data_IF_033247788927
#
_entry.id   IF_033247788927
#
_cell.length_a   1.000
_cell.length_b   1.000
_cell.length_c   1.000
_cell.angle_alpha   90.00
_cell.angle_beta   90.00
_cell.angle_gamma   90.00
#
_symmetry.space_group_name_H-M   'P 1'
#
loop_
_entity.id
_entity.type
_entity.pdbx_description
1 polymer ?
#
# COMPACT_ATOMS: atom_id res chain seq x y z
N UNK A 1 -0.37 -6.00 29.88
CA UNK A 1 -0.71 -7.02 28.47
C UNK A 1 -0.59 -7.05 27.46
N UNK A 2 -0.81 -8.20 26.30
CA UNK A 2 -0.51 -7.80 24.92
C UNK A 2 -1.91 -7.00 24.70
N UNK A 3 -1.19 -6.05 23.62
CA UNK A 3 -2.23 -5.40 22.99
C UNK A 3 -2.76 -5.98 21.75
N UNK A 4 -3.95 -6.11 21.75
CA UNK A 4 -5.15 -7.14 20.85
C UNK A 4 -6.01 -6.16 19.78
N UNK A 5 -5.47 -6.22 18.88
CA UNK A 5 -6.73 -5.57 17.75
C UNK A 5 -7.93 -6.56 17.00
N UNK A 6 -8.83 -5.80 16.59
CA UNK A 6 -9.77 -6.88 15.48
C UNK A 6 -11.21 -7.72 16.50
N UNK A 7 -11.49 -8.80 16.36
CA UNK A 7 -12.90 -9.22 17.09
C UNK A 7 -12.92 -10.36 16.00
N UNK A 8 -13.56 -11.61 16.29
CA UNK A 8 -13.77 -12.90 16.07
C UNK A 8 -12.73 -13.56 15.71
N UNK A 9 -12.69 -14.31 14.43
CA UNK A 9 -11.77 -14.39 13.97
C UNK A 9 -10.57 -13.84 13.18
N UNK A 10 -10.59 -12.33 12.92
CA UNK A 10 -9.60 -11.22 12.84
C UNK A 10 -9.37 -10.75 14.02
N UNK A 11 -8.72 -11.29 14.97
CA UNK A 11 -8.00 -10.78 15.99
C UNK A 11 -6.35 -11.19 15.99
N UNK A 12 -5.79 -10.06 16.42
CA UNK A 12 -4.56 -10.07 16.18
C UNK A 12 -3.80 -9.11 17.19
N UNK A 13 -2.66 -9.61 17.58
CA UNK A 13 -1.95 -9.10 18.54
C UNK A 13 -0.69 -8.04 17.71
N UNK A 14 -0.57 -6.60 18.65
CA UNK A 14 0.78 -6.19 17.86
C UNK A 14 2.15 -6.68 18.82
N UNK A 15 2.71 -6.68 17.56
CA UNK A 15 4.76 -7.22 18.16
C UNK A 15 4.76 -6.04 17.94
N UNK A 16 5.15 -5.31 18.91
CA UNK A 16 6.10 -4.08 19.30
C UNK A 16 7.65 -4.62 19.23
N UNK A 17 8.43 -3.30 18.79
CA UNK A 17 9.79 -3.41 17.81
C UNK A 17 10.01 -5.02 17.20
N UNK A 18 9.18 -5.10 16.08
CA UNK A 18 9.85 -6.69 15.27
C UNK A 18 10.25 -6.26 14.47
N UNK A 19 11.35 -4.98 13.50
CA UNK A 19 11.94 -5.29 13.08
C UNK A 19 13.25 -4.35 13.62
N UNK A 20 13.83 -5.26 13.01
CA UNK A 20 15.65 -5.28 13.88
C UNK A 20 16.84 -4.93 13.12
N UNK A 21 16.62 -3.19 13.00
CA UNK A 21 17.33 -2.52 12.29
C UNK A 21 18.91 -2.82 12.55
N UNK A 22 19.74 -2.78 11.72
CA UNK A 22 21.15 -2.42 11.96
C UNK A 22 21.71 -1.35 12.91
N UNK A 23 22.41 -1.05 13.63
CA UNK A 23 22.53 0.19 14.37
C UNK A 23 23.32 1.26 13.42
N UNK A 24 22.75 2.44 14.04
CA UNK A 24 22.57 3.79 13.32
C UNK A 24 21.17 3.77 11.67
N UNK A 25 20.62 2.90 11.52
CA UNK A 25 19.30 2.78 10.60
C UNK A 25 17.83 3.30 11.23
N UNK A 26 17.42 3.80 10.30
CA UNK A 26 16.04 4.55 10.47
C UNK A 26 15.00 4.14 9.06
N UNK A 27 14.05 4.07 9.41
CA UNK A 27 13.08 4.01 8.31
C UNK A 27 11.84 5.65 8.21
N UNK A 28 12.42 6.08 7.23
CA UNK A 28 11.59 7.38 7.59
C UNK A 28 10.41 7.69 7.19
N UNK A 29 9.84 6.80 6.11
CA UNK A 29 8.23 6.30 5.68
C UNK A 29 8.61 5.00 4.98
N UNK A 30 7.55 3.95 5.45
CA UNK A 30 7.28 2.67 5.01
C UNK A 30 6.73 2.99 4.23
N UNK A 31 6.78 3.04 2.81
CA UNK A 31 5.52 3.36 1.29
C UNK A 31 4.57 1.91 0.87
N UNK A 32 5.47 0.88 1.39
CA UNK A 32 5.33 -0.57 0.69
C UNK A 32 5.80 -1.42 1.64
N UNK A 33 4.72 -2.62 1.96
CA UNK A 33 5.54 -4.21 2.52
C UNK A 33 5.14 -4.67 1.14
N UNK A 34 5.64 -5.80 0.95
CA UNK A 34 5.51 -7.58 0.59
C UNK A 34 6.14 -8.65 1.26
N UNK A 35 5.50 -9.64 1.46
CA UNK A 35 6.14 -10.94 1.87
C UNK A 35 6.43 -11.97 0.81
N UNK A 36 7.51 -12.79 0.40
CA UNK A 36 7.70 -13.57 -0.40
C UNK A 36 7.61 -15.06 -0.31
N UNK A 37 7.37 -16.15 -1.31
CA UNK A 37 7.43 -17.58 -0.90
C UNK A 37 7.80 -18.13 0.53
N UNK A 38 9.08 -17.36 0.70
CA UNK A 38 9.68 -17.92 2.49
C UNK A 38 9.16 -17.26 3.27
N UNK A 39 8.25 -16.32 3.64
CA UNK A 39 7.99 -15.16 4.95
C UNK A 39 8.76 -14.61 4.91
N UNK A 40 9.76 -13.76 3.89
CA UNK A 40 10.97 -12.72 4.02
C UNK A 40 9.96 -11.78 3.59
N UNK A 41 10.38 -10.20 4.80
CA UNK A 41 9.56 -9.12 4.42
C UNK A 41 9.96 -8.17 3.67
N UNK A 42 9.95 -7.66 2.56
CA UNK A 42 10.42 -6.32 1.97
C UNK A 42 9.43 -5.49 2.08
N UNK A 43 10.45 -4.33 2.56
CA UNK A 43 10.09 -3.02 2.72
C UNK A 43 10.23 -1.70 1.95
N UNK A 44 9.72 -1.15 1.20
CA UNK A 44 10.02 -0.23 0.49
C UNK A 44 10.07 1.08 0.96
N UNK A 45 10.86 1.75 1.60
CA UNK A 45 10.97 2.33 2.59
C UNK A 45 11.37 4.17 1.65
N UNK A 46 10.92 5.29 2.30
CA UNK A 46 11.25 6.49 1.19
C UNK A 46 13.05 6.94 2.21
N UNK A 47 13.78 6.41 3.08
CA UNK A 47 15.00 6.30 3.69
C UNK A 47 16.20 6.50 2.61
N UNK A 48 17.00 6.01 3.41
CA UNK A 48 18.77 6.02 2.39
C UNK A 48 18.92 4.51 2.45
N UNK A 49 17.89 3.61 2.53
CA UNK A 49 18.08 2.66 2.47
C UNK A 49 16.65 2.11 1.84
N UNK A 50 16.42 2.17 0.44
CA UNK A 50 15.39 2.24 0.34
C UNK A 50 14.23 0.64 0.04
N UNK A 51 15.02 -0.66 0.01
CA UNK A 51 14.56 -1.60 -0.18
C UNK A 51 15.52 -2.24 1.16
N UNK A 52 14.51 -2.81 2.21
CA UNK A 52 14.96 -3.73 3.25
C UNK A 52 14.53 -4.56 3.41
N UNK A 53 15.01 -5.86 4.00
CA UNK A 53 14.54 -7.22 4.10
C UNK A 53 14.82 -7.88 5.15
N UNK A 54 13.43 -8.33 5.67
CA UNK A 54 13.79 -9.19 7.05
C UNK A 54 13.43 -10.64 7.04
N UNK A 55 13.47 -11.20 7.82
CA UNK A 55 12.99 -12.49 8.03
C UNK A 55 11.95 -12.60 8.87
N UNK A 56 10.84 -13.63 8.77
CA UNK A 56 10.01 -13.48 9.51
C UNK A 56 9.75 -13.59 11.25
N UNK A 57 10.85 -13.27 11.91
CA UNK A 57 10.93 -12.86 13.31
C UNK A 57 11.61 -11.16 13.23
N UNK A 58 11.93 -10.55 12.26
CA UNK A 58 12.42 -9.03 12.51
C UNK A 58 13.83 -9.10 12.20
N UNK A 59 14.62 -10.41 11.91
CA UNK A 59 16.09 -9.77 11.89
C UNK A 59 16.30 -9.68 10.35
N UNK A 60 16.70 -8.47 10.45
CA UNK A 60 17.69 -7.59 9.32
C UNK A 60 18.20 -9.49 8.34
N UNK A 61 18.36 -8.87 6.86
CA UNK A 61 18.80 -9.84 6.16
C UNK A 61 19.78 -8.92 5.00
N UNK A 62 19.16 -8.07 4.42
CA UNK A 62 19.70 -7.55 3.62
C UNK A 62 19.27 -6.08 2.95
N UNK A 63 19.75 -5.18 1.97
CA UNK A 63 19.28 -3.67 1.66
C UNK A 63 19.31 -3.91 0.59
N UNK A 64 19.03 -3.10 -0.79
CA UNK A 64 19.13 -2.50 -1.69
C UNK A 64 18.67 -1.66 -2.36
N UNK A 65 18.85 -0.98 -3.59
CA UNK A 65 18.41 0.05 -4.08
C UNK A 65 18.27 1.17 -4.02
N UNK A 66 20.06 1.11 -3.78
CA UNK A 66 20.39 2.67 -3.08
C UNK A 66 20.54 3.38 -4.77
N UNK A 67 20.38 5.00 -4.84
CA UNK A 67 20.14 5.00 -5.98
C UNK A 67 19.53 4.96 -7.47
N UNK A 68 18.85 3.89 -6.34
CA UNK A 68 17.65 3.44 -8.31
C UNK A 68 16.32 3.97 -8.14
N UNK A 69 16.16 4.43 -6.73
CA UNK A 69 14.84 5.30 -6.59
C UNK A 69 14.31 6.20 -6.49
N UNK A 70 13.62 7.21 -6.84
CA UNK A 70 13.56 8.74 -6.66
C UNK A 70 12.73 8.85 -4.92
N UNK A 71 11.52 8.22 -5.56
CA UNK A 71 10.64 8.40 -4.08
C UNK A 71 10.23 6.70 -4.41
N UNK A 72 10.07 5.94 -2.97
CA UNK A 72 9.81 4.57 -2.61
C UNK A 72 7.81 4.80 -2.86
N UNK A 73 7.35 4.20 -3.50
CA UNK A 73 5.77 4.20 -2.98
C UNK A 73 4.71 2.97 -3.25
N UNK A 74 4.22 2.12 -4.09
CA UNK A 74 4.07 0.70 -4.33
C UNK A 74 5.18 -0.48 -4.51
N UNK A 75 4.63 -1.64 -3.67
CA UNK A 75 5.35 -2.73 -3.66
C UNK A 75 4.66 -3.87 -3.95
N UNK A 76 4.74 -4.41 -5.11
CA UNK A 76 3.79 -5.75 -5.32
C UNK A 76 4.95 -7.01 -5.39
N UNK A 77 4.48 -8.08 -5.27
CA UNK A 77 5.15 -9.63 -5.17
C UNK A 77 4.76 -10.25 -5.93
N UNK A 78 5.06 -11.41 -7.19
CA UNK A 78 4.72 -12.10 -7.98
C UNK A 78 4.64 -13.76 -7.57
N UNK A 79 4.39 -14.57 -7.84
CA UNK A 79 4.30 -15.87 -7.41
C UNK A 79 5.79 -16.65 -8.12
N UNK A 80 6.63 -15.69 -8.46
CA UNK A 80 7.64 -16.35 -9.26
C UNK A 80 8.69 -14.90 -8.10
N UNK A 81 8.30 -14.71 -7.11
CA UNK A 81 8.70 -13.72 -5.85
C UNK A 81 9.20 -12.60 -6.72
N UNK A 82 9.13 -12.19 -7.86
CA UNK A 82 9.32 -11.08 -8.56
C UNK A 82 8.55 -9.67 -8.13
N UNK A 83 9.49 -8.43 -7.61
CA UNK A 83 9.13 -7.12 -6.48
C UNK A 83 8.71 -6.77 -8.02
N UNK A 84 7.49 -5.94 -7.86
CA UNK A 84 6.63 -4.61 -8.89
C UNK A 84 7.34 -3.36 -7.68
N UNK A 85 8.35 -2.80 -8.02
CA UNK A 85 8.44 -1.21 -7.33
C UNK A 85 7.70 -0.39 -8.03
N UNK A 86 6.82 0.46 -7.45
CA UNK A 86 6.35 1.58 -8.02
C UNK A 86 7.07 2.97 -7.79
N UNK A 87 7.71 3.68 -8.33
CA UNK A 87 8.82 4.76 -7.81
C UNK A 87 7.93 6.19 -7.95
N UNK A 88 7.00 6.86 -7.55
CA UNK A 88 6.28 8.25 -7.66
C UNK A 88 7.25 9.25 -7.92
N UNK A 89 8.19 9.04 -7.59
CA UNK A 89 9.44 10.24 -8.07
C UNK A 89 10.12 10.66 -9.05
N UNK A 90 10.40 9.15 -9.71
CA UNK A 90 11.05 9.09 -11.00
C UNK A 90 10.25 8.37 -12.19
N UNK A 91 8.47 8.30 -11.45
CA UNK A 91 7.17 8.10 -12.51
C UNK A 91 7.59 6.92 -13.48
N UNK A 92 8.07 5.50 -12.73
CA UNK A 92 8.58 4.49 -13.34
C UNK A 92 7.63 2.96 -12.32
N UNK A 93 7.59 2.14 -13.12
CA UNK A 93 7.31 0.40 -12.33
C UNK A 93 8.70 -0.03 -12.59
N UNK A 94 9.46 -0.85 -11.84
CA UNK A 94 10.45 -1.70 -12.19
C UNK A 94 10.16 -2.88 -11.78
N UNK A 95 10.22 -3.78 -12.35
CA UNK A 95 10.31 -5.55 -11.93
C UNK A 95 11.72 -5.93 -11.72
N UNK A 96 11.90 -6.18 -10.58
CA UNK A 96 12.80 -6.25 -9.78
C UNK A 96 13.25 -7.90 -9.37
N UNK A 97 14.35 -8.68 -9.37
CA UNK A 97 14.51 -10.05 -9.14
C UNK A 97 14.81 -9.88 -6.94
N UNK A 98 14.69 -10.73 -6.72
CA UNK A 98 15.18 -10.76 -5.11
C UNK A 98 16.22 -10.13 -4.65
N UNK A 99 17.25 -9.88 -5.50
CA UNK A 99 18.42 -9.36 -4.96
C UNK A 99 18.57 -7.99 -6.15
N UNK A 100 17.73 -7.90 -6.30
CA UNK A 100 17.58 -6.01 -6.62
C UNK A 100 18.12 -6.13 -8.06
N UNK A 101 18.31 -6.84 -8.69
CA UNK A 101 18.53 -6.90 -9.98
C UNK A 101 17.05 -6.31 -10.99
N UNK A 102 17.16 -5.13 -11.66
CA UNK A 102 16.22 -5.11 -12.66
C UNK A 102 16.09 -5.84 -13.99
N UNK A 103 14.80 -6.38 -14.10
CA UNK A 103 14.51 -7.36 -15.03
C UNK A 103 13.52 -6.28 -16.16
N UNK A 104 12.46 -5.54 -15.58
CA UNK A 104 12.18 -4.61 -16.81
C UNK A 104 11.56 -3.69 -16.44
N UNK A 105 11.77 -2.46 -16.61
CA UNK A 105 11.33 -1.18 -16.78
C UNK A 105 10.47 -0.60 -17.55
N UNK A 106 9.05 0.09 -16.66
CA UNK A 106 7.60 0.81 -17.22
C UNK A 106 7.76 2.22 -17.14
N UNK A 107 7.95 3.26 -18.32
CA UNK A 107 7.71 4.80 -17.86
C UNK A 107 9.17 4.74 -18.44
N UNK A 108 9.67 6.39 -18.47
CA UNK A 108 10.45 6.75 -18.53
C UNK A 108 11.53 7.71 -17.00
N UNK A 109 12.11 7.14 -16.40
CA UNK A 109 12.86 8.16 -15.55
C UNK A 109 12.74 9.29 -15.28
N UNK A 110 12.78 10.07 -14.67
CA UNK A 110 12.65 11.77 -14.70
C UNK A 110 11.43 12.04 -15.66
N UNK A 111 10.69 11.36 -16.34
CA UNK A 111 9.89 11.75 -17.16
C UNK A 111 8.59 11.96 -16.97
N UNK A 112 7.92 12.96 -16.38
CA UNK A 112 6.44 12.12 -16.28
C UNK A 112 5.79 13.00 -17.79
N UNK A 113 4.72 11.92 -17.77
CA UNK A 113 3.53 12.62 -18.47
C UNK A 113 3.21 13.49 -18.37
N UNK A 114 2.51 14.36 -19.31
CA UNK A 114 1.69 15.81 -19.00
C UNK A 114 0.76 16.17 -17.94
N UNK A 115 0.34 16.55 -17.24
CA UNK A 115 -0.20 16.63 -15.97
C UNK A 115 -2.00 16.13 -16.56
N UNK A 116 -2.85 15.30 -15.99
CA UNK A 116 -4.20 14.92 -16.15
C UNK A 116 -4.39 14.37 -17.98
N UNK A 117 -2.83 14.21 -18.28
CA UNK A 117 -3.41 13.41 -19.82
C UNK A 117 -3.96 12.38 -20.03
N UNK A 118 -3.64 11.91 -18.94
CA UNK A 118 -4.31 10.16 -19.39
C UNK A 118 -2.85 9.07 -20.06
N UNK A 119 -1.83 10.02 -20.24
CA UNK A 119 -0.71 9.21 -20.68
C UNK A 119 0.16 8.59 -19.16
N UNK A 120 0.81 7.48 -19.54
CA UNK A 120 1.76 7.00 -18.46
C UNK A 120 3.08 7.68 -18.90
N UNK A 121 3.63 7.63 -17.75
CA UNK A 121 3.10 7.60 -16.38
C UNK A 121 3.31 9.26 -15.56
N UNK A 122 2.14 9.65 -14.86
CA UNK A 122 2.83 10.87 -13.84
C UNK A 122 2.48 10.72 -12.13
N UNK A 123 3.59 10.12 -11.81
CA UNK A 123 3.90 9.89 -10.55
C UNK A 123 2.62 8.57 -9.74
N UNK A 124 2.86 7.58 -10.72
CA UNK A 124 2.36 5.94 -10.75
C UNK A 124 2.19 5.70 -9.07
N UNK A 125 1.49 4.83 -8.48
CA UNK A 125 1.62 4.53 -7.45
C UNK A 125 1.48 3.44 -6.86
N UNK A 126 0.91 2.16 -7.50
CA UNK A 126 0.57 1.04 -7.31
C UNK A 126 0.80 -0.21 -8.66
N UNK A 127 0.95 -1.21 -8.53
CA UNK A 127 0.93 -2.60 -9.51
C UNK A 127 0.12 -3.53 -8.69
N UNK A 128 -0.89 -3.95 -9.70
CA UNK A 128 -1.38 -5.49 -9.41
C UNK A 128 -1.24 -6.31 -10.87
N UNK A 129 -0.86 -7.87 -10.37
CA UNK A 129 -0.69 -8.47 -11.82
C UNK A 129 -2.33 -9.21 -12.45
N UNK A 130 -3.01 -9.15 -13.34
CA UNK A 130 -3.97 -10.70 -13.76
C UNK A 130 -3.55 -11.77 -13.52
N UNK A 131 -4.37 -12.77 -13.66
CA UNK A 131 -4.29 -13.98 -13.69
C UNK A 131 -3.09 -14.61 -15.11
N UNK A 132 -3.10 -13.80 -15.58
CA UNK A 132 -2.37 -13.89 -16.88
C UNK A 132 -1.09 -13.34 -17.07
N UNK A 133 -0.95 -12.85 -16.20
CA UNK A 133 0.50 -11.99 -16.10
C UNK A 133 0.02 -10.69 -16.10
N UNK A 134 -0.36 -9.86 -16.75
CA UNK A 134 -0.74 -8.45 -17.52
C UNK A 134 -0.44 -7.78 -16.08
N UNK A 135 -0.20 -6.93 -16.08
CA UNK A 135 0.39 -5.65 -15.28
C UNK A 135 -0.54 -5.02 -15.07
N UNK A 136 -1.18 -4.24 -14.10
CA UNK A 136 -1.88 -3.19 -13.84
C UNK A 136 -1.01 -2.42 -13.17
N UNK A 137 -1.11 -0.62 -13.71
CA UNK A 137 -0.85 0.14 -12.31
C UNK A 137 -1.82 1.16 -12.45
N UNK A 138 -1.87 1.59 -10.91
CA UNK A 138 -2.47 3.01 -10.40
C UNK A 138 -1.88 3.92 -11.12
N UNK A 139 -1.98 5.17 -11.82
CA UNK A 139 -1.33 6.55 -11.13
C UNK A 139 -2.24 7.47 -11.56
N UNK A 140 -2.01 8.16 -10.04
CA UNK A 140 -3.01 8.83 -9.87
C UNK A 140 -2.67 10.14 -8.78
N UNK A 141 -1.34 10.37 -8.93
CA UNK A 141 -0.86 11.85 -7.88
C UNK A 141 -0.70 12.68 -9.49
N UNK A 142 -0.87 12.28 -10.66
CA UNK A 142 -0.83 13.25 -11.48
C UNK A 142 -1.66 13.04 -12.65
N UNK A 143 -1.92 12.32 -12.49
CA UNK A 143 -3.02 11.44 -13.40
C UNK A 143 -4.47 11.14 -12.22
N UNK A 144 -5.42 10.39 -13.51
CA UNK A 144 -6.41 9.87 -12.73
C UNK A 144 -7.12 8.11 -13.54
N UNK A 145 -6.29 7.38 -13.62
CA UNK A 145 -5.85 6.72 -14.35
C UNK A 145 -5.61 5.06 -13.65
N UNK A 146 -6.24 4.08 -14.72
CA UNK A 146 -5.64 2.87 -14.48
C UNK A 146 -4.94 1.96 -15.89
N UNK A 147 -3.62 1.87 -16.09
CA UNK A 147 -3.06 1.48 -17.29
C UNK A 147 -2.79 -0.04 -16.86
N UNK A 148 -3.29 -1.01 -18.10
CA UNK A 148 -2.42 -2.23 -18.34
C UNK A 148 -1.43 -2.56 -19.41
N UNK A 149 -0.80 -3.38 -19.10
CA UNK A 149 0.18 -4.20 -19.52
C UNK A 149 0.37 -5.18 -20.12
N UNK A 150 0.95 -5.77 -21.02
CA UNK A 150 1.37 -7.19 -21.00
C UNK A 150 2.67 -7.50 -20.25
N UNK A 151 3.13 -8.76 -19.77
CA UNK A 151 3.91 -9.13 -19.00
C UNK A 151 5.65 -8.45 -19.52
N UNK A 152 5.91 -8.48 -20.73
CA UNK A 152 7.20 -7.66 -21.16
C UNK A 152 6.85 -6.14 -21.00
N UNK A 153 5.73 -5.29 -20.44
CA UNK A 153 5.64 -4.36 -20.47
C UNK A 153 5.14 -3.28 -21.29
N UNK A 154 4.47 -3.68 -22.11
CA UNK A 154 4.16 -2.88 -23.84
C UNK A 154 2.16 -2.71 -23.02
N UNK A 155 1.99 -1.22 -23.76
CA UNK A 155 0.49 -0.89 -23.05
C UNK A 155 -0.81 -1.48 -23.83
N UNK A 156 -1.32 -2.10 -23.19
CA UNK A 156 -2.55 -2.44 -23.87
C UNK A 156 -3.80 -1.74 -23.92
N UNK A 157 -4.46 -0.73 -22.61
CA UNK A 157 -5.18 -0.23 -22.35
C UNK A 157 -4.90 0.80 -21.44
N UNK A 158 -6.39 1.90 -21.61
CA UNK A 158 -5.60 2.81 -20.27
C UNK A 158 -7.53 3.05 -19.97
N UNK A 159 -7.65 3.13 -18.76
CA UNK A 159 -9.13 3.83 -18.20
C UNK A 159 -9.21 4.90 -17.13
N UNK A 160 -9.98 5.32 -17.11
CA UNK A 160 -10.66 5.90 -15.70
C UNK A 160 -10.35 7.74 -16.24
N UNK A 161 -11.18 8.61 -15.38
CA UNK A 161 -10.75 10.36 -15.62
C UNK A 161 -10.80 10.56 -14.50
N UNK A 162 -10.63 12.23 -14.52
CA UNK A 162 -10.70 13.05 -13.13
C UNK A 162 -12.80 13.10 -12.79
N UNK A 163 -12.56 12.98 -11.42
CA UNK A 163 -14.01 12.91 -10.84
C UNK A 163 -14.42 11.87 -10.16
N UNK A 164 -15.94 11.86 -9.71
CA UNK A 164 -16.29 11.33 -8.73
C UNK A 164 -17.69 9.98 -9.14
N UNK A 165 -17.84 10.14 -10.58
CA UNK A 165 -18.70 9.30 -11.06
C UNK A 165 -18.12 7.63 -11.18
N UNK A 166 -19.06 6.67 -11.11
CA UNK A 166 -18.18 5.58 -11.49
C UNK A 166 -17.27 5.29 -12.96
N UNK A 167 -15.76 4.65 -12.54
CA UNK A 167 -15.06 4.55 -13.55
C UNK A 167 -14.32 6.04 -13.55
N UNK A 168 -15.10 7.28 -13.28
CA UNK A 168 -13.69 8.28 -12.70
C UNK A 168 -13.14 8.14 -10.98
N UNK A 169 -12.14 8.96 -11.02
CA UNK A 169 -11.77 8.84 -9.97
C UNK A 169 -10.70 10.21 -9.23
N UNK A 170 -10.58 10.21 -7.74
CA UNK A 170 -9.66 11.44 -7.38
C UNK A 170 -8.81 10.80 -6.50
N UNK A 171 -7.31 10.32 -7.00
CA UNK A 171 -6.01 9.82 -6.62
C UNK A 171 -6.64 8.54 -7.02
N UNK A 172 -6.24 7.85 -7.74
CA UNK A 172 -5.53 6.28 -7.75
C UNK A 172 -4.97 5.98 -6.77
N UNK A 173 -4.92 5.55 -5.88
CA UNK A 173 -3.50 5.34 -4.95
C UNK A 173 -3.14 4.10 -5.02
N UNK A 174 -3.96 3.03 -4.77
CA UNK A 174 -4.01 1.25 -5.09
C UNK A 174 -4.41 0.50 -5.57
N UNK A 175 -4.08 -0.84 -6.14
CA UNK A 175 -4.68 -1.50 -6.87
C UNK A 175 -4.18 -2.77 -6.86
N UNK A 176 -5.27 -3.73 -6.35
CA UNK A 176 -4.76 -5.23 -6.16
C UNK A 176 -6.03 -5.61 -7.13
N UNK A 177 -5.66 -7.19 -7.45
CA UNK A 177 -6.70 -8.38 -8.33
C UNK A 177 -6.70 -9.39 -7.60
N UNK A 178 -7.96 -10.22 -7.72
CA UNK A 178 -8.50 -11.61 -7.46
C UNK A 178 -8.02 -12.55 -8.34
N UNK A 179 -8.37 -13.97 -8.11
CA UNK A 179 -8.51 -15.34 -8.87
C UNK A 179 -8.52 -15.23 -10.14
N UNK A 180 -9.87 -14.61 -9.73
CA UNK A 180 -10.92 -14.72 -11.09
C UNK A 180 -10.48 -13.28 -11.86
N UNK A 181 -9.57 -12.90 -11.94
CA UNK A 181 -9.05 -11.23 -12.77
C UNK A 181 -10.00 -9.97 -12.39
N UNK A 182 -10.74 -9.94 -11.47
CA UNK A 182 -11.09 -8.78 -10.96
C UNK A 182 -10.38 -7.72 -10.44
N UNK A 183 -10.52 -6.56 -11.26
CA UNK A 183 -9.75 -5.38 -9.99
C UNK A 183 -10.42 -4.46 -9.25
N UNK A 184 -9.55 -3.84 -8.10
CA UNK A 184 -10.12 -3.22 -7.40
C UNK A 184 -9.10 -2.12 -6.96
N UNK A 185 -9.69 -1.14 -7.17
CA UNK A 185 -9.31 -0.15 -7.20
C UNK A 185 -9.16 0.94 -6.15
N UNK A 186 -8.00 1.51 -4.97
CA UNK A 186 -8.77 2.76 -3.85
C UNK A 186 -8.39 4.19 -4.69
N UNK A 187 -10.01 4.33 -4.54
CA UNK A 187 -10.29 5.64 -5.68
C UNK A 187 -9.97 6.55 -3.87
N UNK A 188 -8.88 6.67 -3.44
CA UNK A 188 -8.76 7.11 -2.30
C UNK A 188 -9.48 8.41 -1.83
N UNK A 189 -9.20 9.77 -2.13
CA UNK A 189 -10.06 10.97 -1.97
C UNK A 189 -11.39 10.78 -2.51
N UNK A 190 -12.16 9.66 -3.46
CA UNK A 190 -13.62 9.47 -3.12
C UNK A 190 -14.07 8.72 -2.23
N UNK A 191 -13.17 8.44 -1.13
CA UNK A 191 -13.50 7.50 -0.05
C UNK A 191 -14.05 5.74 -0.32
N UNK A 192 -13.67 5.60 -1.15
CA UNK A 192 -13.70 4.14 -2.09
C UNK A 192 -13.11 3.29 -2.32
N UNK A 193 -13.32 2.03 -3.08
CA UNK A 193 -12.85 0.98 -3.96
C UNK A 193 -13.87 0.92 -5.05
N UNK A 194 -13.58 1.14 -6.28
CA UNK A 194 -14.20 0.40 -7.31
C UNK A 194 -13.77 -0.64 -7.56
N UNK A 195 -14.68 -1.51 -8.62
CA UNK A 195 -14.29 -2.88 -8.76
C UNK A 195 -14.25 -2.88 -10.26
N UNK A 196 -13.85 -3.59 -10.97
CA UNK A 196 -14.21 -3.65 -12.51
C UNK A 196 -13.41 -4.65 -12.73
N UNK A 197 -14.02 -4.52 -13.99
CA UNK A 197 -13.35 -6.24 -14.94
C UNK A 197 -11.86 -6.42 -15.44
N UNK A 198 -11.36 -7.24 -15.60
CA UNK A 198 -10.01 -7.48 -16.33
C UNK A 198 -9.64 -6.33 -17.14
N UNK A 199 -10.60 -5.84 -18.09
CA UNK A 199 -10.92 -5.01 -19.31
C UNK A 199 -11.22 -3.39 -18.81
N UNK A 200 -11.62 -3.31 -17.64
CA UNK A 200 -11.59 -2.02 -17.01
C UNK A 200 -12.98 -1.42 -16.85
N UNK A 201 -14.01 -2.20 -16.68
CA UNK A 201 -15.14 -2.08 -16.86
C UNK A 201 -15.84 -1.94 -15.81
N UNK A 202 -16.83 -1.04 -14.89
CA UNK A 202 -16.86 -0.84 -13.84
C UNK A 202 -17.94 -1.44 -13.41
N UNK A 203 -18.05 -2.45 -12.64
CA UNK A 203 -18.69 -3.12 -12.08
C UNK A 203 -19.55 -2.78 -10.70
N UNK A 204 -19.08 -1.98 -9.57
CA UNK A 204 -19.13 -1.54 -8.15
C UNK A 204 -18.42 -0.81 -7.69
N UNK A 205 -18.48 -0.50 -6.40
CA UNK A 205 -18.12 0.30 -5.53
C UNK A 205 -18.38 -0.20 -4.23
N UNK A 206 -17.02 0.20 -3.55
CA UNK A 206 -17.23 -0.42 -1.89
C UNK A 206 -16.98 1.21 -1.01
N UNK A 207 -18.14 1.57 -0.17
CA UNK A 207 -18.21 2.49 0.21
C UNK A 207 -17.63 2.30 1.61
N UNK A 208 -18.03 3.38 2.62
CA UNK A 208 -17.85 3.48 4.22
C UNK A 208 -16.48 3.29 4.44
N UNK A 209 -15.56 3.33 3.51
CA UNK A 209 -13.84 3.71 3.96
C UNK A 209 -14.34 5.03 3.62
N UNK A 210 -12.89 5.55 4.58
CA UNK A 210 -12.02 6.67 4.66
C UNK A 210 -10.71 7.12 3.84
N UNK A 211 -10.92 7.39 2.89
CA UNK A 211 -9.34 7.76 2.12
C UNK A 211 -8.43 6.64 2.02
N UNK A 212 -8.95 5.23 1.57
CA UNK A 212 -8.67 3.79 0.94
C UNK A 212 -7.20 4.42 0.58
N UNK A 213 -5.95 3.96 1.21
CA UNK A 213 -4.62 3.79 0.78
C UNK A 213 -3.92 2.39 0.48
N UNK A 214 -4.31 1.87 1.46
CA UNK A 214 -3.46 0.19 1.03
C UNK A 214 -4.37 -0.39 0.84
N UNK A 215 -4.07 -1.86 -0.40
CA UNK A 215 -5.43 -1.94 -0.81
C UNK A 215 -4.72 -3.93 -0.84
N UNK A 216 -4.78 -4.98 0.06
CA UNK A 216 -4.24 -6.12 -0.04
C UNK A 216 -5.87 -7.36 -0.27
N UNK A 217 -5.44 -7.62 -1.58
CA UNK A 217 -6.28 -9.21 -1.40
C UNK A 217 -5.42 -10.35 -0.78
N UNK A 218 -6.17 -11.08 0.12
CA UNK A 218 -5.77 -12.12 1.09
C UNK A 218 -5.86 -13.54 -0.07
N UNK A 219 -6.31 -13.39 -0.93
CA UNK A 219 -6.39 -14.61 -1.77
C UNK A 219 -7.28 -15.57 -1.28
N UNK A 220 -7.44 -16.41 -2.52
CA UNK A 220 -8.66 -18.00 -1.98
C UNK A 220 -9.85 -17.73 -3.13
N UNK A 221 -11.20 -18.51 -2.63
CA UNK A 221 -12.24 -18.66 -3.66
C UNK A 221 -13.04 -17.42 -3.63
N UNK A 222 -12.92 -16.62 -2.29
CA UNK A 222 -13.58 -15.64 -1.65
C UNK A 222 -13.05 -14.57 -0.87
N UNK A 223 -12.00 -13.91 -1.24
CA UNK A 223 -11.26 -13.48 -0.82
C UNK A 223 -11.85 -12.67 0.58
N UNK A 224 -11.45 -11.89 1.63
CA UNK A 224 -10.80 -11.37 2.25
C UNK A 224 -10.36 -9.90 1.41
N UNK A 225 -10.15 -8.66 1.60
CA UNK A 225 -9.70 -7.32 1.07
C UNK A 225 -9.01 -7.06 2.55
N UNK A 226 -8.28 -6.57 2.85
CA UNK A 226 -7.36 -5.68 3.96
C UNK A 226 -7.02 -4.15 3.47
N UNK A 227 -7.51 -2.96 4.08
CA UNK A 227 -7.75 -1.61 3.47
C UNK A 227 -7.19 -1.19 4.43
N UNK A 228 -6.21 -0.52 4.18
CA UNK A 228 -5.48 0.68 5.13
C UNK A 228 -6.51 2.08 4.66
N UNK A 229 -6.60 2.59 6.02
CA UNK A 229 -7.53 4.08 5.50
C UNK A 229 -6.53 4.66 6.59
N UNK A 230 -5.85 6.02 6.15
CA UNK A 230 -5.18 6.89 5.53
C UNK A 230 -5.37 8.08 7.05
N UNK A 231 -6.79 7.98 7.30
CA UNK A 231 -6.78 9.19 8.83
C UNK A 231 -7.59 10.40 8.14
N UNK A 232 -7.44 11.19 8.84
CA UNK A 232 -8.23 12.67 8.52
C UNK A 232 -7.31 13.51 7.37
N UNK A 233 -7.73 13.91 6.13
CA UNK A 233 -6.81 14.79 5.28
C UNK A 233 -6.95 16.10 5.25
N UNK A 234 -7.81 16.38 6.12
CA UNK A 234 -8.11 18.34 6.30
C UNK A 234 -8.01 18.19 7.69
N UNK A 235 -7.25 19.56 7.79
CA UNK A 235 -7.02 19.91 9.26
C UNK A 235 -8.48 20.02 10.65
N UNK A 236 -9.58 20.25 9.52
CA UNK A 236 -10.50 20.84 9.86
C UNK A 236 -11.36 19.36 10.51
N UNK A 237 -10.79 18.22 10.29
CA UNK A 237 -11.74 16.85 10.52
C UNK A 237 -10.41 15.92 11.29
N UNK A 238 -9.79 16.42 11.94
CA UNK A 238 -8.37 15.91 12.98
C UNK A 238 -9.03 15.41 14.05
N UNK A 239 -9.95 16.25 14.56
CA UNK A 239 -10.90 15.43 15.76
C UNK A 239 -12.00 14.61 15.49
N UNK A 240 -12.39 14.59 14.40
CA UNK A 240 -13.54 13.62 13.61
C UNK A 240 -13.13 12.43 14.29
N UNK A 241 -14.21 11.84 14.82
CA UNK A 241 -14.16 10.56 15.34
C UNK A 241 -14.74 9.51 14.17
N UNK A 242 -13.95 7.90 14.61
CA UNK A 242 -14.07 7.02 13.33
C UNK A 242 -13.58 7.67 12.09
N UNK A 243 -12.47 8.30 11.47
CA UNK A 243 -12.19 8.58 10.17
C UNK A 243 -10.81 7.99 10.28
N UNK A 244 -10.39 7.06 11.43
CA UNK A 244 -8.88 6.41 10.98
C UNK A 244 -7.96 7.62 11.42
N UNK A 245 -6.54 6.78 11.61
CA UNK A 245 -6.06 6.02 10.54
C UNK A 245 -6.78 4.59 11.24
N UNK A 246 -6.54 3.10 10.31
CA UNK A 246 -7.07 1.85 10.80
C UNK A 246 -6.50 0.73 9.44
N UNK A 247 -6.51 -0.30 10.13
CA UNK A 247 -7.04 -0.94 9.05
C UNK A 247 -8.51 -1.76 8.90
N UNK A 248 -9.17 -1.40 7.88
CA UNK A 248 -10.73 -2.25 7.63
C UNK A 248 -10.59 -3.85 6.81
N UNK A 249 -10.97 -4.62 7.30
CA UNK A 249 -10.90 -5.98 6.31
C UNK A 249 -12.83 -5.83 5.99
N UNK A 250 -12.86 -6.03 4.56
CA UNK A 250 -13.66 -6.29 4.02
C UNK A 250 -13.89 -8.06 3.24
N UNK A 251 -15.08 -7.86 3.11
CA UNK A 251 -15.34 -9.36 1.88
C UNK A 251 -15.43 -9.63 0.69
N UNK A 252 -15.14 -10.18 -0.49
CA UNK A 252 -15.38 -10.06 -1.83
C UNK A 252 -16.13 -8.83 -2.16
N UNK A 253 -17.67 -8.72 -1.31
CA UNK A 253 -18.67 -8.19 -1.72
C UNK A 253 -18.10 -6.43 -0.88
N UNK A 254 -17.45 -6.82 -0.22
CA UNK A 254 -16.99 -4.88 0.14
C UNK A 254 -17.76 -4.55 1.54
N UNK A 255 -18.23 -5.61 1.84
CA UNK A 255 -19.26 -6.20 3.63
C UNK A 255 -17.90 -5.99 4.43
N UNK A 256 -17.79 -4.86 5.47
CA UNK A 256 -17.13 -4.58 6.55
C UNK A 256 -17.40 -6.24 7.29
N UNK A 257 -16.14 -6.90 7.69
CA UNK A 257 -15.98 -8.06 8.73
C UNK A 257 -15.45 -7.66 10.17
N UNK A 258 -14.13 -6.69 10.02
CA UNK A 258 -13.69 -6.01 10.75
C UNK A 258 -12.51 -4.91 11.15
N UNK A 259 -12.57 -4.39 12.05
CA UNK A 259 -11.79 -3.08 11.76
C UNK A 259 -10.35 -3.26 13.09
N UNK A 260 -9.37 -3.04 12.43
CA UNK A 260 -8.35 -2.67 13.57
C UNK A 260 -7.76 -1.48 13.87
N UNK A 261 -7.63 -1.11 15.09
CA UNK A 261 -7.12 0.22 15.22
C UNK A 261 -9.11 1.23 14.80
N UNK A 262 -7.86 2.65 15.21
CA UNK A 262 -8.75 3.90 14.81
C UNK A 262 -9.98 4.78 15.17
N UNK A 263 -10.21 3.57 16.51
CA UNK A 263 -11.29 4.42 17.57
C UNK A 263 -10.85 5.92 18.13
N UNK A 264 -9.78 6.32 18.51
CA UNK A 264 -9.35 7.32 18.96
C UNK A 264 -8.58 7.94 17.95
N UNK A 265 -8.48 8.19 16.48
CA UNK A 265 -7.23 9.09 15.70
C UNK A 265 -5.88 8.20 15.51
N UNK A 266 -5.18 9.45 15.05
CA UNK A 266 -4.14 8.90 14.73
C UNK A 266 -3.24 8.83 16.26
N UNK A 267 -2.02 8.07 16.81
CA UNK A 267 -1.15 7.77 17.96
C UNK A 267 0.25 6.89 17.88
N UNK A 268 0.90 6.87 18.67
CA UNK A 268 2.27 6.58 18.40
C UNK A 268 2.48 5.14 19.17
N UNK A 269 1.11 5.34 20.48
CA UNK A 269 1.24 3.82 21.09
C UNK A 269 0.90 2.38 20.18
N UNK A 270 1.24 1.50 21.01
CA UNK A 270 0.78 0.51 20.20
C UNK A 270 -0.65 0.03 20.01
N UNK A 271 -0.73 0.11 18.83
CA UNK A 271 -1.77 -0.54 18.59
C UNK A 271 -2.77 0.54 17.84
N UNK A 272 -2.09 1.95 17.67
CA UNK A 272 -2.57 2.68 17.04
C UNK A 272 -1.61 3.14 15.41
N UNK A 273 -2.51 3.42 14.68
CA UNK A 273 -1.08 4.30 13.43
C UNK A 273 -1.49 5.56 13.25
N UNK A 274 -0.24 5.50 12.52
CA UNK A 274 0.05 6.98 12.29
C UNK A 274 -0.72 7.24 10.68
N UNK A 275 -0.48 6.26 9.79
CA UNK A 275 -0.56 6.69 8.21
C UNK A 275 -0.75 5.22 7.00
N UNK A 276 -1.61 4.36 7.97
CA UNK A 276 -1.08 2.83 6.79
C UNK A 276 -1.12 3.09 5.43
N UNK A 277 -0.24 2.68 4.80
CA UNK A 277 -0.02 2.96 3.17
C UNK A 277 0.32 1.66 2.62
N UNK A 278 0.98 0.66 3.13
CA UNK A 278 0.86 -0.75 2.61
C UNK A 278 0.38 -1.62 3.45
N UNK A 279 0.18 -2.74 3.34
CA UNK A 279 -0.25 -4.43 3.98
C UNK A 279 0.22 -5.17 3.31
N UNK A 280 0.80 -6.17 3.89
CA UNK A 280 0.81 -7.61 3.41
C UNK A 280 0.73 -8.32 4.49
N UNK A 281 0.46 -9.92 3.85
CA UNK A 281 0.44 -11.24 4.94
C UNK A 281 1.52 -12.13 4.64
N UNK A 282 1.65 -12.37 5.85
CA UNK A 282 2.73 -13.72 5.33
C UNK A 282 1.43 -15.03 5.39
N UNK A 283 2.06 -16.42 5.31
CA UNK A 283 1.91 -17.39 5.40
C UNK A 283 0.76 -18.01 6.46
N UNK A 284 1.05 -17.77 7.45
CA UNK A 284 0.28 -17.51 9.09
C UNK A 284 -0.39 -16.89 9.09
N UNK A 285 -0.79 -15.91 8.43
CA UNK A 285 -2.00 -14.78 8.15
C UNK A 285 -1.73 -13.47 8.87
N UNK A 286 -0.18 -13.11 9.57
CA UNK A 286 0.58 -12.27 10.38
C UNK A 286 0.06 -10.91 8.91
N UNK A 287 -0.30 -9.74 9.62
CA UNK A 287 -0.24 -8.61 9.12
C UNK A 287 1.13 -7.61 9.00
N UNK A 288 1.43 -7.48 8.20
CA UNK A 288 2.73 -5.81 8.16
C UNK A 288 2.12 -4.72 7.41
N UNK A 289 2.16 -3.75 7.91
CA UNK A 289 1.56 -2.30 7.63
C UNK A 289 2.80 -1.76 7.41
N UNK A 290 3.18 -1.24 6.92
CA UNK A 290 4.08 0.35 6.53
C UNK A 290 3.40 1.30 6.29
N UNK A 291 4.05 2.73 6.99
CA UNK A 291 3.28 3.74 7.52
C UNK A 291 4.22 4.82 6.95
N UNK A 292 3.31 6.03 6.35
CA UNK A 292 3.62 7.06 6.00
C UNK A 292 3.70 8.48 6.73
N UNK A 293 4.36 8.18 8.20
CA UNK A 293 3.78 8.72 9.37
C UNK A 293 4.69 10.34 9.55
N UNK A 294 5.81 10.39 8.77
CA UNK A 294 6.49 11.54 8.45
C UNK A 294 5.96 12.96 7.42
N UNK A 295 5.76 11.71 6.52
CA UNK A 295 4.77 12.35 5.21
C UNK A 295 3.44 13.10 5.76
N UNK A 296 3.05 12.61 6.80
CA UNK A 296 1.61 13.26 6.98
C UNK A 296 1.59 13.41 8.20
N UNK A 297 2.82 13.54 8.90
CA UNK A 297 2.74 13.94 10.37
C UNK A 297 2.06 15.50 10.70
N UNK A 298 2.21 16.59 9.53
CA UNK A 298 1.39 17.84 9.77
C UNK A 298 -0.24 17.24 9.35
N UNK A 299 -0.44 16.91 8.47
CA UNK A 299 -1.72 16.56 8.03
C UNK A 299 -2.71 15.72 9.29
N UNK A 300 -1.93 15.03 10.29
CA UNK A 300 -2.47 14.19 11.27
C UNK A 300 -2.25 15.31 12.59
N UNK A 301 -1.32 16.11 12.87
CA UNK A 301 -1.04 16.52 14.10
C UNK A 301 -0.96 17.90 14.46
N UNK A 302 -0.83 18.55 12.60
CA UNK A 302 -0.83 19.87 13.30
C UNK A 302 0.99 20.56 12.99
N UNK A 303 0.70 21.88 13.87
CA UNK A 303 2.17 21.80 13.87
C UNK A 303 3.14 21.21 15.49
N UNK A 304 2.57 20.06 16.11
CA UNK A 304 2.86 19.49 16.68
C UNK A 304 4.06 19.06 16.41
N UNK A 305 5.59 19.14 17.01
CA UNK A 305 6.64 18.48 16.79
C UNK A 305 7.18 17.41 16.89
N UNK A 306 7.45 16.76 15.38
CA UNK A 306 7.27 15.23 15.77
C UNK A 306 8.61 14.10 15.96
N UNK A 307 8.01 13.60 17.05
CA UNK A 307 9.07 12.64 17.58
C UNK A 307 10.18 11.68 16.91
N UNK A 308 11.57 11.76 17.11
CA UNK A 308 12.06 11.55 16.62
C UNK A 308 12.10 9.67 16.28
N UNK A 309 11.19 9.17 17.15
CA UNK A 309 10.82 7.62 16.73
C UNK A 309 10.13 7.38 15.64
N UNK A 310 9.55 8.65 15.05
CA UNK A 310 8.77 8.09 13.78
C UNK A 310 9.49 7.77 13.29
N UNK A 311 11.03 8.64 12.53
CA UNK A 311 11.70 8.44 11.51
C UNK A 311 12.25 7.31 12.20
N UNK A 312 12.53 6.39 13.14
CA UNK A 312 13.15 5.20 13.11
C UNK A 312 12.15 3.89 12.89
N UNK A 313 11.65 3.58 13.40
CA UNK A 313 10.94 2.12 13.80
C UNK A 313 9.02 2.34 13.85
N UNK A 314 8.69 3.67 14.03
CA UNK A 314 6.99 3.01 13.97
C UNK A 314 6.49 3.32 13.06
N UNK A 315 7.47 3.84 11.88
CA UNK A 315 6.62 3.70 10.53
C UNK A 315 6.26 2.15 9.90
N UNK A 316 6.94 1.37 10.89
CA UNK A 316 6.31 -0.32 10.19
C UNK A 316 5.80 -1.03 11.65
N UNK A 317 4.74 -1.61 11.19
CA UNK A 317 4.03 -2.42 12.58
C UNK A 317 4.09 -4.13 12.03
N UNK A 318 4.05 -5.13 12.66
CA UNK A 318 3.64 -6.40 12.87
C UNK A 318 2.69 -6.88 13.67
N UNK A 319 1.23 -7.23 13.15
CA UNK A 319 0.09 -7.77 13.79
C UNK A 319 -0.09 -9.19 13.83
N UNK A 320 0.26 -10.16 14.87
CA UNK A 320 0.15 -11.29 14.48
C UNK A 320 -0.85 -12.10 14.77
N UNK A 321 -1.63 -12.70 13.83
CA UNK A 321 -2.93 -13.75 13.94
C UNK A 321 -3.15 -14.40 15.54
N UNK A 322 -4.14 -13.86 15.69
CA UNK A 322 -4.21 -14.82 17.55
C UNK A 322 -5.53 -16.10 16.68
N UNK A 323 -4.94 -17.55 17.04
CA UNK A 323 -5.53 -18.76 16.60
C UNK A 323 -6.83 -18.68 17.87
#
# INVERSE_FOLDING_TARGET
MPITLGSGEHRYRVVENWAKLPDGWTLTDVASVAVDSKDRVYVFNRGAHPMIVFDRAGNFIKSWGEGLFGRAHGLHIDAHDNLYCTDDGDHTVRKCAVDGKVLLTIGIPNKPAPFMSGEPFHRCTHTALSPKGEIYVSDGYGNARVHKYTPDGKLLKSWGEPGSDPGQFNIVHNISTDADGWVYVADRENHRVQVFDGNGEYEAQWNNLHRPCALHCCGGQSPNFIIGELGPGLAVNRGAPNLGPRLTIVDSKGKRVARLGGENGPGLEAGKFLAPHGVALDSKGDIYVGEVGVTNWKTSFGDTPMPAEVGRARCLQKLEKIQ
#
